data_IF_608209433187
#
_entry.id   IF_608209433187
#
_cell.length_a   1.000
_cell.length_b   1.000
_cell.length_c   1.000
_cell.angle_alpha   90.00
_cell.angle_beta   90.00
_cell.angle_gamma   90.00
#
_symmetry.space_group_name_H-M   'P 1'
#
loop_
_entity.id
_entity.type
_entity.pdbx_description
1 polymer ?
#
# COMPACT_ATOMS: atom_id res chain seq x y z
N UNK A 1 7.71 1.46 14.57
CA UNK A 1 6.49 2.01 14.03
C UNK A 1 6.25 2.88 13.12
N UNK A 2 5.85 3.10 11.79
CA UNK A 2 5.53 3.88 10.98
C UNK A 2 3.78 4.19 10.62
N UNK A 3 3.26 4.87 10.87
CA UNK A 3 2.04 5.44 10.45
C UNK A 3 1.52 5.87 9.06
N UNK A 4 0.36 6.13 8.68
CA UNK A 4 0.17 6.62 7.21
C UNK A 4 0.76 8.05 7.76
N UNK A 5 -0.25 8.80 8.85
CA UNK A 5 -0.01 9.84 9.25
C UNK A 5 1.51 10.19 9.32
N UNK A 6 2.08 9.23 9.89
CA UNK A 6 3.68 9.79 9.77
C UNK A 6 4.51 10.39 8.91
N UNK A 7 4.09 9.12 7.72
CA UNK A 7 4.32 9.24 6.02
C UNK A 7 3.66 10.49 5.69
N UNK A 8 2.74 11.03 6.25
CA UNK A 8 1.61 12.05 5.87
C UNK A 8 2.25 13.88 6.39
N UNK A 9 2.87 13.29 7.53
CA UNK A 9 3.42 14.75 8.25
C UNK A 9 5.12 14.92 7.33
N UNK A 10 5.74 13.38 7.53
CA UNK A 10 6.82 13.50 6.98
C UNK A 10 6.99 14.42 5.17
N UNK A 11 5.97 13.88 4.59
CA UNK A 11 6.16 14.24 3.04
C UNK A 11 4.44 14.05 2.17
N UNK A 12 3.77 15.56 2.61
CA UNK A 12 2.59 15.77 2.46
C UNK A 12 2.28 15.93 1.12
N UNK A 13 2.87 15.98 0.01
CA UNK A 13 2.92 16.21 -1.22
C UNK A 13 2.44 14.48 -1.64
N UNK A 14 3.92 14.14 -1.43
CA UNK A 14 3.71 12.48 -2.15
C UNK A 14 2.78 11.50 -1.55
N UNK A 15 2.13 11.61 -0.41
CA UNK A 15 1.43 11.44 0.52
C UNK A 15 0.04 11.80 -0.13
N UNK A 16 -0.39 12.66 -0.49
CA UNK A 16 -1.49 12.62 -1.33
C UNK A 16 -2.02 11.93 -2.65
N UNK A 17 -0.43 12.18 -3.81
CA UNK A 17 -0.13 11.30 -4.31
C UNK A 17 -0.45 9.71 -4.54
N UNK A 18 0.14 9.65 -3.43
CA UNK A 18 0.21 8.05 -2.96
C UNK A 18 -1.13 7.40 -2.82
N UNK A 19 -1.81 8.02 -2.15
CA UNK A 19 -3.27 7.59 -1.56
C UNK A 19 -4.47 7.94 -2.87
N UNK A 20 -3.74 9.03 -3.84
CA UNK A 20 -4.52 9.01 -4.83
C UNK A 20 -4.52 7.83 -6.12
N UNK A 21 -3.36 7.13 -6.00
CA UNK A 21 -3.61 6.34 -7.10
C UNK A 21 -3.54 5.09 -6.17
N UNK A 22 -3.23 4.61 -5.10
CA UNK A 22 -4.75 3.64 -4.56
C UNK A 22 -6.03 3.93 -4.15
N UNK A 23 -6.41 4.85 -4.11
CA UNK A 23 -7.99 5.34 -4.06
C UNK A 23 -8.46 5.20 -5.70
N UNK A 24 -7.37 5.09 -6.90
CA UNK A 24 -8.23 5.26 -8.28
C UNK A 24 -8.97 3.95 -8.70
N UNK A 25 -8.44 2.75 -7.84
CA UNK A 25 -9.56 1.59 -8.32
C UNK A 25 -9.49 0.88 -7.24
N UNK A 26 -10.61 -0.39 -7.04
CA UNK A 26 -10.72 -0.87 -5.87
C UNK A 26 -9.54 -1.67 -5.21
N UNK A 27 -9.36 -2.65 -6.38
CA UNK A 27 -8.10 -3.30 -6.22
C UNK A 27 -6.82 -3.44 -6.44
N UNK A 28 -6.03 -4.37 -5.78
CA UNK A 28 -4.18 -4.17 -5.85
C UNK A 28 -3.41 -5.10 -5.43
N UNK A 29 -2.42 -4.84 -6.00
CA UNK A 29 -1.55 -6.54 -5.85
C UNK A 29 -0.72 -6.24 -5.00
N UNK A 30 -0.95 -7.29 -3.74
CA UNK A 30 0.26 -7.51 -2.76
C UNK A 30 1.00 -8.45 -3.35
N UNK A 31 2.42 -8.54 -2.86
CA UNK A 31 3.25 -9.21 -2.73
C UNK A 31 3.55 -10.04 -1.19
N UNK A 32 3.58 -11.45 -1.12
CA UNK A 32 4.40 -11.99 0.24
C UNK A 32 5.34 -12.63 -0.27
N UNK A 33 5.43 -13.58 1.04
CA UNK A 33 6.89 -14.18 1.09
C UNK A 33 6.25 -15.98 1.32
N UNK A 34 5.69 -16.94 0.29
CA UNK A 34 5.72 -17.90 0.71
C UNK A 34 6.78 -19.00 1.87
N UNK A 35 6.19 -19.99 2.10
CA UNK A 35 7.15 -20.84 3.40
C UNK A 35 8.53 -21.16 2.89
N UNK A 36 8.14 -21.54 1.21
CA UNK A 36 9.79 -21.24 0.50
C UNK A 36 10.78 -20.20 -0.04
N UNK A 37 10.17 -19.60 0.53
CA UNK A 37 11.02 -17.28 0.21
C UNK A 37 10.01 -17.45 -1.04
N UNK A 38 9.67 -18.13 -1.88
CA UNK A 38 9.06 -17.49 -3.31
C UNK A 38 7.96 -16.36 -3.18
N UNK A 39 8.33 -14.92 -4.03
CA UNK A 39 7.15 -14.12 -4.28
C UNK A 39 5.42 -14.76 -4.45
N UNK A 40 4.62 -14.53 -3.62
CA UNK A 40 3.46 -14.39 -4.19
C UNK A 40 2.94 -13.09 -4.36
N UNK A 41 2.02 -13.22 -5.64
CA UNK A 41 1.17 -11.95 -5.91
C UNK A 41 -0.46 -12.36 -5.58
N UNK A 42 -1.12 -11.56 -5.18
CA UNK A 42 -2.31 -11.65 -4.78
C UNK A 42 -3.10 -10.59 -4.99
N UNK A 43 -4.72 -10.67 -5.51
CA UNK A 43 -5.45 -9.55 -5.72
C UNK A 43 -5.44 -9.05 -3.99
N UNK A 44 -5.76 -7.47 -3.35
CA UNK A 44 -6.36 -7.06 -2.39
C UNK A 44 -6.60 -6.22 -2.25
N UNK A 45 -7.34 -5.43 -1.25
CA UNK A 45 -8.23 -4.05 -0.79
C UNK A 45 -7.45 -3.95 0.18
N UNK A 46 -7.39 -2.30 0.34
CA UNK A 46 -6.98 -1.77 1.27
C UNK A 46 -8.07 -0.78 2.05
N UNK A 47 -7.69 -0.30 3.38
CA UNK A 47 -8.46 1.00 3.89
C UNK A 47 -7.64 1.99 4.22
N UNK A 48 -7.79 3.17 4.03
CA UNK A 48 -6.75 3.91 4.62
C UNK A 48 -8.07 4.98 5.55
N UNK A 49 -7.38 4.54 7.44
CA UNK A 49 -8.43 4.86 8.29
C UNK A 49 -7.74 5.49 9.62
N UNK A 50 -8.26 6.71 10.40
CA UNK A 50 -7.43 7.22 11.18
C UNK A 50 -6.07 7.04 11.08
N UNK A 51 -4.93 6.92 11.60
CA UNK A 51 -4.08 6.99 10.82
C UNK A 51 -2.71 5.92 10.25
N UNK A 52 -3.46 5.19 9.94
CA UNK A 52 -2.79 4.52 9.17
C UNK A 52 -3.72 3.14 7.95
N UNK A 53 -2.85 2.87 7.22
CA UNK A 53 -3.07 1.89 6.14
C UNK A 53 -3.58 0.23 6.79
N UNK A 54 -4.55 -0.39 6.32
CA UNK A 54 -5.03 -1.29 6.40
C UNK A 54 -5.31 -2.64 5.69
N UNK A 55 -5.47 -4.14 6.18
CA UNK A 55 -5.13 -4.43 4.69
C UNK A 55 -6.49 -5.92 4.97
N UNK A 56 -7.67 -5.69 4.80
CA UNK A 56 -8.57 -6.99 4.76
C UNK A 56 -8.06 -8.39 3.95
N UNK A 57 -8.13 -9.64 4.64
CA UNK A 57 -8.70 -11.04 3.99
C UNK A 57 -9.23 -11.52 4.49
N UNK A 58 -10.11 -12.55 3.08
CA UNK A 58 -10.71 -13.89 4.10
C UNK A 58 -9.74 -14.79 4.99
N UNK A 59 -10.41 -14.77 6.04
CA UNK A 59 -9.59 -16.00 6.91
C UNK A 59 -9.16 -17.05 6.48
N UNK A 60 -8.48 -17.60 6.53
CA UNK A 60 -7.18 -18.61 5.90
C UNK A 60 -6.34 -18.58 4.38
N UNK A 61 -6.82 -17.01 4.21
CA UNK A 61 -6.40 -16.71 2.46
C UNK A 61 -4.96 -17.62 2.76
N UNK A 62 -4.39 -17.42 1.68
CA UNK A 62 -3.20 -17.82 1.12
C UNK A 62 -1.85 -16.87 1.60
N UNK A 63 -2.35 -15.66 1.15
CA UNK A 63 -1.54 -14.29 1.55
C UNK A 63 -1.37 -13.68 2.88
N UNK A 64 -2.68 -14.37 3.49
CA UNK A 64 -3.18 -14.00 4.89
C UNK A 64 -1.95 -14.77 5.99
N UNK A 65 -1.70 -15.91 5.38
CA UNK A 65 -1.21 -17.42 5.91
C UNK A 65 0.17 -16.90 5.77
N UNK A 66 0.58 -16.57 4.31
CA UNK A 66 2.35 -15.97 3.98
C UNK A 66 2.58 -15.30 4.86
N UNK A 67 1.73 -13.47 5.51
CA UNK A 67 1.74 -12.57 6.15
C UNK A 67 2.42 -12.87 7.53
N UNK A 68 1.18 -13.78 8.33
CA UNK A 68 1.23 -14.30 9.73
C UNK A 68 2.68 -15.12 9.66
N UNK A 69 3.41 -15.21 8.74
CA UNK A 69 4.27 -16.11 9.18
C UNK A 69 5.97 -15.32 8.75
N UNK A 70 5.48 -14.39 7.43
CA UNK A 70 6.45 -13.86 7.18
C UNK A 70 5.95 -12.40 7.15
N UNK A 71 5.73 -11.23 7.96
CA UNK A 71 5.12 -9.72 7.36
C UNK A 71 5.05 -8.86 6.73
N UNK A 72 6.52 -9.48 5.88
CA UNK A 72 7.06 -8.31 4.83
C UNK A 72 5.76 -8.05 3.41
N UNK A 73 5.62 -7.50 3.28
CA UNK A 73 4.82 -6.87 2.02
C UNK A 73 5.30 -6.36 1.01
N UNK A 74 4.96 -6.09 -0.08
CA UNK A 74 5.18 -5.45 -0.88
C UNK A 74 3.44 -4.95 -1.46
N UNK A 75 2.86 -3.54 -1.64
CA UNK A 75 2.01 -3.39 -2.46
C UNK A 75 2.03 -2.02 -3.28
N UNK A 76 1.15 -3.04 -4.76
CA UNK A 76 1.00 -2.04 -5.46
C UNK A 76 -0.23 -1.05 -6.21
N UNK A 77 -0.37 -0.27 -6.46
CA UNK A 77 -2.28 0.30 -7.01
C UNK A 77 -1.94 0.04 -8.06
N UNK A 78 -3.29 0.24 -8.44
CA UNK A 78 -4.14 -0.39 -10.04
C UNK A 78 -2.96 0.12 -10.70
N UNK A 79 -2.32 -0.71 -11.94
CA UNK A 79 -2.15 -0.10 -12.88
C UNK A 79 -2.87 0.82 -13.74
N UNK A 80 -2.67 1.91 -14.23
CA UNK A 80 -3.73 2.49 -15.14
C UNK A 80 -3.61 2.68 -16.82
N UNK A 81 -4.33 2.22 -17.46
CA UNK A 81 -3.29 2.59 -18.74
C UNK A 81 -4.27 4.03 -19.18
N UNK A 82 -3.59 4.73 -19.70
CA UNK A 82 -3.59 6.23 -20.00
C UNK A 82 -4.14 6.36 -21.40
N UNK A 83 -4.34 5.37 -22.19
CA UNK A 83 -5.09 5.29 -23.01
C UNK A 83 -4.46 5.83 -24.36
N UNK A 84 -4.93 6.42 -25.20
CA UNK A 84 -4.37 7.28 -26.44
C UNK A 84 -3.30 8.53 -26.21
N UNK A 85 -3.01 9.05 -25.10
CA UNK A 85 -2.28 10.34 -24.28
C UNK A 85 -1.68 9.87 -22.90
N UNK A 86 -0.47 9.33 -23.43
CA UNK A 86 0.38 9.07 -22.28
C UNK A 86 0.76 10.87 -21.35
N UNK A 87 0.52 11.84 -21.90
CA UNK A 87 0.42 12.23 -20.53
C UNK A 87 -0.48 12.72 -19.46
N UNK A 88 -1.59 11.87 -19.65
CA UNK A 88 -2.46 11.99 -19.10
C UNK A 88 -2.62 10.92 -18.30
N UNK A 89 -1.27 9.70 -17.93
CA UNK A 89 -1.21 8.72 -17.02
C UNK A 89 -0.97 9.14 -15.04
N UNK A 90 -1.96 9.32 -14.80
CA UNK A 90 -1.56 9.96 -13.39
C UNK A 90 -0.76 9.19 -12.04
N UNK A 91 0.10 8.14 -12.39
CA UNK A 91 1.22 7.76 -12.29
C UNK A 91 0.57 6.43 -11.62
N UNK A 92 1.89 5.55 -11.13
CA UNK A 92 1.51 4.60 -9.84
C UNK A 92 2.00 4.63 -8.44
N UNK A 93 1.77 4.14 -7.42
CA UNK A 93 2.35 4.40 -6.50
C UNK A 93 2.35 2.43 -5.64
N UNK A 94 3.73 2.38 -4.51
CA UNK A 94 4.11 1.26 -4.06
C UNK A 94 4.21 1.29 -2.52
N UNK A 95 3.59 0.96 -1.66
CA UNK A 95 3.88 0.42 -0.09
C UNK A 95 4.77 -0.45 0.26
N UNK A 96 5.45 -0.71 0.80
CA UNK A 96 6.61 -1.52 1.32
C UNK A 96 6.79 -1.52 3.04
N UNK A 97 6.47 -2.60 3.71
CA UNK A 97 7.15 -2.90 5.13
C UNK A 97 6.57 -3.90 5.49
N UNK A 98 6.09 -4.15 6.72
CA UNK A 98 5.57 -5.13 7.45
C UNK A 98 4.05 -4.96 8.02
N UNK A 99 3.43 -6.39 8.07
CA UNK A 99 2.06 -6.58 8.37
C UNK A 99 1.92 -6.99 9.69
N UNK A 100 0.95 -6.09 10.44
CA UNK A 100 0.96 -6.61 12.25
C UNK A 100 -0.68 -7.01 12.06
N UNK A 101 -0.56 -8.26 12.51
CA UNK A 101 -2.43 -8.83 12.73
C UNK A 101 -3.07 -7.82 13.64
N UNK A 102 -3.86 -7.67 13.46
CA UNK A 102 -4.65 -7.02 14.51
C UNK A 102 -5.99 -8.20 15.02
N UNK A 103 -5.98 -8.51 15.90
CA UNK A 103 -7.20 -9.37 16.88
C UNK A 103 -7.56 -8.52 17.79
N UNK A 104 -7.20 -7.55 17.82
CA UNK A 104 -7.96 -6.45 18.98
C UNK A 104 -9.50 -5.71 18.50
N UNK A 105 -10.25 -6.62 18.96
CA UNK A 105 -11.94 -6.32 18.58
C UNK A 105 -11.78 -4.88 18.64
N UNK A 106 -11.57 -3.66 19.80
CA UNK A 106 -11.95 -2.31 19.15
C UNK A 106 -11.47 -1.62 18.27
N UNK A 107 -10.11 -2.25 17.71
CA UNK A 107 -9.25 -1.98 16.62
C UNK A 107 -9.97 -2.20 15.48
N UNK A 108 -10.82 -3.53 15.32
CA UNK A 108 -11.17 -4.21 14.28
C UNK A 108 -12.53 -3.31 13.84
N UNK A 109 -13.36 -2.93 15.03
CA UNK A 109 -13.96 -1.86 14.68
C UNK A 109 -14.34 -0.83 14.51
N UNK A 110 -13.19 -0.31 14.66
CA UNK A 110 -12.88 1.34 14.27
C UNK A 110 -12.46 1.00 12.43
N UNK A 111 -12.29 -0.05 12.10
CA UNK A 111 -12.06 0.12 10.64
C UNK A 111 -13.13 -1.11 9.77
N UNK A 112 -13.97 -1.49 10.55
CA UNK A 112 -14.27 -2.36 9.28
C UNK A 112 -16.01 -2.29 10.02
N UNK A 113 -16.57 -1.44 8.81
CA UNK A 113 -18.11 -1.17 9.33
C UNK A 113 -19.02 -2.71 9.33
N UNK A 114 -18.62 -3.36 8.54
CA UNK A 114 -19.53 -4.75 8.10
C UNK A 114 -18.84 -6.00 8.29
N UNK A 115 -19.07 -7.26 8.77
CA UNK A 115 -18.23 -8.00 8.75
C UNK A 115 -18.15 -9.09 10.14
N UNK A 116 -17.47 -10.25 10.45
CA UNK A 116 -17.25 -10.59 11.53
C UNK A 116 -15.43 -10.71 11.76
N UNK A 117 -15.30 -10.90 13.04
CA UNK A 117 -13.70 -11.07 13.48
C UNK A 117 -13.39 -12.35 12.94
N UNK A 118 -14.09 -13.28 13.07
CA UNK A 118 -13.67 -14.71 13.12
C UNK A 118 -13.87 -15.39 11.85
N UNK A 119 -14.46 -14.11 11.24
CA UNK A 119 -14.53 -14.64 9.21
C UNK A 119 -13.46 -14.09 8.30
N UNK A 120 -12.76 -12.92 8.94
CA UNK A 120 -11.51 -12.56 8.34
C UNK A 120 -10.42 -12.19 8.81
N UNK A 121 -8.67 -11.87 8.37
CA UNK A 121 -7.75 -11.27 9.01
C UNK A 121 -7.96 -9.82 8.51
N UNK A 122 -7.54 -9.08 10.08
CA UNK A 122 -7.22 -7.64 9.82
C UNK A 122 -5.74 -7.56 10.12
N UNK A 123 -4.79 -6.35 8.97
CA UNK A 123 -3.46 -6.10 9.27
C UNK A 123 -3.75 -4.74 9.26
N UNK A 124 -2.73 -3.91 9.96
CA UNK A 124 -2.02 -2.76 10.00
C UNK A 124 -0.80 -2.99 9.19
N UNK A 125 -0.51 -1.90 8.52
CA UNK A 125 0.45 -1.71 7.51
C UNK A 125 1.37 -0.71 8.26
N UNK A 126 2.53 -1.62 8.73
CA UNK A 126 3.54 -0.68 9.19
C UNK A 126 4.68 -0.18 8.24
N UNK A 127 4.69 1.05 7.75
CA UNK A 127 5.74 1.29 6.59
C UNK A 127 7.29 1.58 7.04
N UNK A 128 7.54 0.97 6.05
CA UNK A 128 9.34 1.19 5.69
C UNK A 128 9.65 2.41 4.37
N UNK A 129 8.54 2.09 3.20
CA UNK A 129 8.81 2.71 2.07
C UNK A 129 7.49 3.25 1.70
N UNK A 130 7.73 4.16 0.75
CA UNK A 130 6.16 4.64 -0.38
C UNK A 130 6.75 5.20 -1.15
N UNK A 131 7.18 4.65 -2.74
CA UNK A 131 7.07 5.07 -3.71
C UNK A 131 6.06 5.43 -4.37
N UNK A 132 6.20 6.79 -5.20
CA UNK A 132 5.17 7.32 -6.45
C UNK A 132 6.07 7.54 -7.56
N UNK A 133 5.15 6.58 -8.55
CA UNK A 133 6.10 6.85 -9.68
C UNK A 133 4.95 7.58 -11.09
N UNK A 134 5.21 8.60 -11.58
CA UNK A 134 4.64 9.63 -12.39
C UNK A 134 5.74 10.22 -13.47
N UNK A 135 5.00 11.24 -14.46
CA UNK A 135 5.79 12.07 -15.33
C UNK A 135 6.06 13.20 -14.90
N UNK A 136 6.97 13.50 -16.08
CA UNK A 136 7.51 15.51 -15.04
C UNK A 136 6.70 15.94 -15.78
N UNK A 137 6.24 17.30 -15.91
CA UNK A 137 5.57 18.01 -16.14
C UNK A 137 5.50 18.22 -17.71
N UNK A 138 6.56 18.13 -18.38
CA UNK A 138 6.25 17.84 -19.94
C UNK A 138 6.23 16.32 -20.12
N UNK A 139 6.13 15.58 -19.81
CA UNK A 139 5.72 13.92 -20.02
C UNK A 139 6.79 13.47 -20.67
N UNK A 140 7.82 14.22 -20.80
CA UNK A 140 8.98 13.37 -21.49
C UNK A 140 10.04 12.72 -20.36
N UNK A 141 9.87 12.44 -19.14
CA UNK A 141 10.19 11.55 -18.04
C UNK A 141 9.63 10.77 -17.60
N UNK A 142 10.06 9.82 -16.59
CA UNK A 142 9.80 9.53 -15.23
C UNK A 142 10.22 9.74 -14.49
N UNK A 143 9.57 10.61 -13.54
CA UNK A 143 9.71 11.24 -11.98
C UNK A 143 9.51 9.71 -11.04
N UNK A 144 10.15 9.51 -10.21
CA UNK A 144 10.16 8.48 -9.16
C UNK A 144 10.36 9.38 -7.96
N UNK A 145 9.33 9.35 -7.07
CA UNK A 145 9.85 9.61 -6.10
C UNK A 145 9.83 8.56 -4.58
N UNK A 146 10.86 8.53 -3.71
CA UNK A 146 11.15 7.72 -2.73
C UNK A 146 10.96 8.15 -1.38
N UNK A 147 9.99 7.75 -0.66
CA UNK A 147 10.06 8.02 1.03
C UNK A 147 10.54 6.78 1.91
N UNK A 148 11.44 7.16 2.72
CA UNK A 148 12.16 6.55 4.21
C UNK A 148 11.44 7.31 5.43
N UNK A 149 10.92 6.81 6.56
CA UNK A 149 10.88 7.56 7.38
C UNK A 149 12.10 8.22 8.12
N UNK A 150 11.82 9.68 8.19
CA UNK A 150 13.15 10.24 8.94
C UNK A 150 14.25 10.52 7.73
N UNK A 151 14.49 9.81 6.51
CA UNK A 151 15.24 10.21 5.57
C UNK A 151 15.06 11.04 4.64
N UNK A 152 13.59 11.89 4.88
CA UNK A 152 13.03 13.08 3.85
C UNK A 152 13.05 12.18 1.95
N UNK A 153 12.29 12.96 1.22
CA UNK A 153 11.61 12.71 -0.35
C UNK A 153 12.97 12.66 -0.60
N UNK A 154 13.23 11.43 -1.85
CA UNK A 154 14.14 11.68 -2.68
C UNK A 154 13.51 11.53 -3.92
N UNK A 155 13.98 12.47 -5.19
CA UNK A 155 13.43 11.97 -6.32
C UNK A 155 14.33 11.64 -7.56
N UNK A 156 13.78 10.94 -8.60
CA UNK A 156 14.98 10.25 -9.62
C UNK A 156 14.00 11.11 -11.56
N UNK A 157 14.67 11.37 -12.26
CA UNK A 157 14.24 10.95 -13.67
C UNK A 157 15.01 9.73 -14.44
N UNK A 158 14.57 9.21 -15.15
CA UNK A 158 14.30 8.10 -15.70
C UNK A 158 13.91 8.65 -17.37
#
# INVERSE_FOLDING_TARGET
MTTWARFAAEAPELAVRVKAAFDANTHKTLATLRRDGAPRISGTETIFAGDDVWLGSMWQARKAQDLLRDPRFALHSAPVDPGGDPASWPGEAKLSGVAEEVTDLDRFWAVIADGSPDSMHLFRLDLSEAVYTGLSPAADKLVIELWRPGEGVRSFDR
#
